data_IF_295185684190
#
_entry.id   IF_295185684190
#
_cell.length_a   1.000
_cell.length_b   1.000
_cell.length_c   1.000
_cell.angle_alpha   90.00
_cell.angle_beta   90.00
_cell.angle_gamma   90.00
#
_symmetry.space_group_name_H-M   'P 1'
#
loop_
_entity.id
_entity.type
_entity.pdbx_description
1 polymer ?
#
# COMPACT_ATOMS: atom_id res chain seq x y z
N UNK A 1 -54.90 5.02 26.46
CA UNK A 1 -53.69 5.24 26.14
C UNK A 1 -54.72 6.52 25.20
N UNK A 2 -54.67 7.06 25.44
CA UNK A 2 -55.04 8.50 24.16
C UNK A 2 -54.92 8.88 22.88
N UNK A 3 -55.26 9.24 22.09
CA UNK A 3 -54.72 9.28 20.29
C UNK A 3 -53.53 10.66 20.56
N UNK A 4 -53.55 11.33 21.46
CA UNK A 4 -52.31 12.15 21.60
C UNK A 4 -51.21 12.06 21.92
N UNK A 5 -51.03 10.91 23.50
CA UNK A 5 -50.02 9.90 23.72
C UNK A 5 -49.51 9.46 22.81
N UNK A 6 -50.60 8.28 21.56
CA UNK A 6 -50.13 7.35 20.60
C UNK A 6 -49.13 8.37 19.49
N UNK A 7 -49.74 9.59 19.09
CA UNK A 7 -49.04 10.16 18.27
C UNK A 7 -47.19 10.69 18.61
N UNK A 8 -47.53 11.01 19.57
CA UNK A 8 -46.06 11.47 20.63
C UNK A 8 -45.46 10.46 20.52
N UNK A 9 -45.84 8.94 20.84
CA UNK A 9 -44.84 7.81 21.00
C UNK A 9 -44.29 7.69 19.77
N UNK A 10 -45.24 7.58 18.70
CA UNK A 10 -44.71 7.89 17.25
C UNK A 10 -43.71 8.33 16.73
N UNK A 11 -43.63 9.89 17.03
CA UNK A 11 -42.88 10.88 16.86
C UNK A 11 -41.61 10.67 17.72
N UNK A 12 -41.77 10.41 18.74
CA UNK A 12 -40.39 9.86 20.10
C UNK A 12 -39.80 8.63 19.37
N UNK A 13 -40.53 7.73 18.91
CA UNK A 13 -40.15 6.54 18.21
C UNK A 13 -39.13 6.76 16.80
N UNK A 14 -39.74 7.73 16.17
CA UNK A 14 -38.91 7.73 14.65
C UNK A 14 -37.60 9.08 14.68
N UNK A 15 -37.88 9.43 15.63
CA UNK A 15 -36.60 10.98 16.59
C UNK A 15 -35.74 9.96 17.21
N UNK A 16 -35.51 8.99 17.69
CA UNK A 16 -34.73 8.37 18.51
C UNK A 16 -34.21 7.39 17.37
N UNK A 17 -35.10 6.34 16.80
CA UNK A 17 -34.44 5.70 15.48
C UNK A 17 -34.15 6.19 14.49
N UNK A 18 -34.24 7.45 13.64
CA UNK A 18 -33.54 8.26 13.38
C UNK A 18 -32.01 8.96 13.45
N UNK A 19 -32.26 9.22 14.61
CA UNK A 19 -30.69 9.85 15.28
C UNK A 19 -29.77 8.61 15.06
N UNK A 20 -30.44 7.28 16.36
CA UNK A 20 -29.85 5.73 16.18
C UNK A 20 -28.83 5.65 14.62
N UNK A 21 -29.45 5.52 13.61
CA UNK A 21 -29.14 5.24 12.44
C UNK A 21 -28.07 6.01 12.38
N UNK A 22 -28.61 7.54 12.15
CA UNK A 22 -27.38 8.39 11.69
C UNK A 22 -25.89 8.43 12.94
N UNK A 23 -25.89 8.09 13.89
CA UNK A 23 -24.96 7.56 14.59
C UNK A 23 -24.63 6.23 14.61
N UNK A 24 -25.10 5.37 14.13
CA UNK A 24 -24.54 4.22 13.79
C UNK A 24 -23.72 4.39 12.39
N UNK A 25 -24.28 4.99 11.20
CA UNK A 25 -23.28 4.82 10.06
C UNK A 25 -22.13 5.87 10.51
N UNK A 26 -21.84 7.19 11.15
CA UNK A 26 -20.84 7.95 11.28
C UNK A 26 -19.43 6.63 12.01
N UNK A 27 -20.13 5.94 12.89
CA UNK A 27 -19.76 5.24 13.55
C UNK A 27 -19.04 3.69 12.83
N UNK A 28 -19.45 3.18 11.75
CA UNK A 28 -19.25 1.97 10.71
C UNK A 28 -18.39 3.08 9.84
N UNK A 29 -18.69 4.28 9.41
CA UNK A 29 -17.92 5.01 8.30
C UNK A 29 -16.33 5.25 9.27
N UNK A 30 -16.31 5.76 10.62
CA UNK A 30 -15.15 5.67 11.31
C UNK A 30 -14.14 4.97 11.55
N UNK A 31 -14.96 3.53 11.70
CA UNK A 31 -14.22 2.10 11.46
C UNK A 31 -13.91 1.69 10.47
N UNK A 32 -14.19 2.12 9.60
CA UNK A 32 -13.73 1.77 8.16
C UNK A 32 -12.38 2.62 7.56
N UNK A 33 -12.30 4.07 8.08
CA UNK A 33 -11.06 4.63 8.00
C UNK A 33 -10.15 3.88 9.00
N UNK A 34 -10.15 3.48 10.35
CA UNK A 34 -9.47 3.12 11.05
C UNK A 34 -8.73 1.70 10.32
N UNK A 35 -9.65 0.76 9.45
CA UNK A 35 -8.99 0.12 9.01
C UNK A 35 -8.45 0.07 7.68
N UNK A 36 -8.81 1.13 6.70
CA UNK A 36 -7.76 1.28 6.03
C UNK A 36 -6.89 2.30 6.20
N UNK A 37 -6.71 2.64 7.14
CA UNK A 37 -5.51 3.28 7.86
C UNK A 37 -4.27 2.28 8.11
N UNK A 38 -4.61 0.93 9.28
CA UNK A 38 -4.05 0.02 9.07
C UNK A 38 -3.49 -0.68 8.31
N UNK A 39 -4.19 -0.57 7.01
CA UNK A 39 -3.80 -1.61 6.23
C UNK A 39 -2.62 -0.81 4.96
N UNK A 40 -3.09 0.36 5.24
CA UNK A 40 -1.91 1.50 4.66
C UNK A 40 -0.73 1.17 5.47
N UNK A 41 -0.83 1.09 6.69
CA UNK A 41 0.39 1.60 7.48
C UNK A 41 0.80 -0.05 7.37
N UNK A 42 0.64 -0.88 7.25
CA UNK A 42 1.15 -2.57 7.00
C UNK A 42 1.58 -2.33 5.28
N UNK A 43 0.89 -2.14 4.40
CA UNK A 43 1.58 -2.14 3.33
C UNK A 43 2.50 -0.92 2.94
N UNK A 44 3.10 0.12 3.82
CA UNK A 44 4.08 0.74 3.79
C UNK A 44 5.03 -0.18 3.98
N UNK A 45 5.00 -0.84 5.74
CA UNK A 45 6.27 -1.58 6.13
C UNK A 45 6.55 -3.03 5.49
N UNK A 46 5.66 -3.52 4.61
CA UNK A 46 5.67 -4.54 3.68
C UNK A 46 6.48 -3.72 2.36
N UNK A 47 5.98 -2.71 1.97
CA UNK A 47 6.74 -2.11 0.82
C UNK A 47 8.73 -1.60 1.13
N UNK A 48 8.58 -1.52 2.26
CA UNK A 48 10.06 -1.04 3.03
C UNK A 48 10.77 -2.31 2.97
N UNK A 49 9.98 -3.42 3.37
CA UNK A 49 10.69 -4.70 3.64
C UNK A 49 11.37 -5.20 2.20
N UNK A 50 10.63 -5.01 1.27
CA UNK A 50 10.94 -5.85 0.00
C UNK A 50 12.35 -4.76 -0.34
N UNK A 51 12.27 -3.55 -0.34
CA UNK A 51 13.03 -2.70 -0.65
C UNK A 51 14.47 -3.02 0.28
N UNK A 52 13.97 -2.84 1.50
CA UNK A 52 15.61 -3.35 2.10
C UNK A 52 16.23 -5.01 1.89
N UNK A 53 15.33 -5.84 1.46
CA UNK A 53 15.53 -7.41 0.63
C UNK A 53 16.55 -6.58 -0.57
N UNK A 54 16.00 -5.97 -1.66
CA UNK A 54 17.18 -5.17 -2.21
C UNK A 54 18.41 -4.82 -2.02
N UNK A 55 18.60 -3.98 -1.03
CA UNK A 55 19.14 -2.85 -0.14
C UNK A 55 20.22 -4.52 0.18
N UNK A 56 19.70 -5.42 0.84
CA UNK A 56 20.60 -6.48 1.45
C UNK A 56 21.29 -7.07 0.85
N UNK A 57 20.47 -7.55 -0.80
CA UNK A 57 20.74 -8.75 -1.43
C UNK A 57 21.96 -7.91 -2.40
N UNK A 58 21.98 -6.52 -2.52
CA UNK A 58 23.54 -5.96 -2.85
C UNK A 58 24.80 -5.43 -2.18
N UNK A 59 23.92 -5.59 -0.95
CA UNK A 59 25.36 -5.50 -0.20
C UNK A 59 26.35 -6.61 0.10
N UNK A 60 24.99 -7.50 0.42
CA UNK A 60 25.73 -9.19 0.55
C UNK A 60 26.69 -9.88 -1.20
N UNK A 61 26.10 -8.82 -2.15
CA UNK A 61 26.81 -9.43 -3.52
C UNK A 61 26.35 -10.51 -4.23
N UNK A 62 25.29 -10.96 -3.88
CA UNK A 62 24.32 -11.99 -4.17
C UNK A 62 23.62 -11.63 -5.27
N UNK A 63 23.41 -10.24 -5.36
CA UNK A 63 22.69 -9.69 -7.22
C UNK A 63 23.90 -8.69 -7.42
N UNK A 64 23.76 -8.77 -8.46
CA UNK A 64 24.85 -8.04 -9.03
C UNK A 64 23.84 -6.52 -9.59
N UNK A 65 24.27 -5.19 -9.44
CA UNK A 65 23.44 -3.78 -9.88
C UNK A 65 22.80 -4.15 -11.37
N UNK A 66 23.97 -4.63 -12.30
CA UNK A 66 22.74 -4.44 -13.71
C UNK A 66 21.55 -5.94 -13.34
N UNK A 67 21.61 -6.87 -12.40
CA UNK A 67 20.22 -7.26 -12.40
C UNK A 67 18.86 -6.89 -11.56
N UNK A 68 19.41 -5.66 -11.10
CA UNK A 68 18.27 -5.32 -10.27
C UNK A 68 16.98 -5.48 -11.10
N UNK A 69 16.57 -4.85 -12.24
CA UNK A 69 16.08 -4.88 -13.03
C UNK A 69 15.67 -6.40 -13.37
N UNK A 70 16.20 -7.11 -14.03
CA UNK A 70 15.81 -8.71 -13.82
C UNK A 70 15.28 -9.47 -12.63
N UNK A 71 15.21 -9.36 -11.58
CA UNK A 71 15.03 -9.94 -10.53
C UNK A 71 13.83 -9.33 -9.66
N UNK A 72 13.49 -7.97 -10.03
CA UNK A 72 12.39 -7.00 -9.51
C UNK A 72 11.63 -6.28 -9.87
N UNK A 73 11.36 -7.37 -11.13
CA UNK A 73 9.87 -6.82 -11.74
C UNK A 73 9.16 -8.14 -11.87
N UNK A 74 8.29 -8.96 -10.62
CA UNK A 74 7.06 -9.58 -10.48
C UNK A 74 5.98 -8.97 -9.34
N UNK A 75 5.12 -9.86 -9.56
CA UNK A 75 3.58 -9.71 -8.82
C UNK A 75 3.76 -10.89 -7.92
N UNK A 76 3.50 -10.85 -6.73
CA UNK A 76 3.36 -11.87 -5.67
C UNK A 76 2.15 -11.08 -4.80
N UNK A 77 1.26 -12.34 -4.24
CA UNK A 77 0.61 -12.34 -3.34
C UNK A 77 1.39 -12.62 -2.09
N UNK A 78 1.04 -11.77 -0.28
CA UNK A 78 1.45 -12.32 0.34
C UNK A 78 0.34 -11.92 1.43
N UNK A 79 -0.24 -12.78 2.46
CA UNK A 79 -1.04 -13.45 3.50
C UNK A 79 -0.22 -12.98 4.74
N UNK A 80 -0.47 -12.20 5.45
CA UNK A 80 0.00 -11.77 6.65
C UNK A 80 -0.83 -12.39 7.83
N UNK A 81 0.04 -13.44 8.78
CA UNK A 81 -0.97 -14.31 9.61
C UNK A 81 -1.46 -13.63 10.72
N UNK A 82 -1.36 -11.89 10.85
CA UNK A 82 -2.10 -11.16 11.39
C UNK A 82 -2.28 -9.63 10.83
N UNK A 83 -2.76 -8.85 10.73
CA UNK A 83 -4.60 -9.15 10.94
C UNK A 83 -5.30 -9.81 9.73
N UNK A 84 -4.53 -11.05 8.79
CA UNK A 84 -5.42 -11.91 8.41
C UNK A 84 -5.51 -11.00 6.93
N UNK A 85 -4.93 -10.04 6.48
CA UNK A 85 -4.99 -9.36 4.90
C UNK A 85 -3.84 -9.74 4.35
N UNK A 86 -4.60 -9.98 3.06
CA UNK A 86 -3.87 -10.87 1.81
C UNK A 86 -3.40 -8.83 1.16
N UNK A 87 -2.11 -9.05 0.65
CA UNK A 87 -1.78 -7.83 -0.13
C UNK A 87 -1.51 -8.43 -1.75
N UNK A 88 -1.57 -7.62 -2.63
CA UNK A 88 -1.01 -8.18 -4.02
C UNK A 88 0.32 -7.22 -4.01
N UNK A 89 1.72 -7.86 -4.31
CA UNK A 89 2.58 -6.96 -4.28
C UNK A 89 3.29 -6.71 -5.76
N UNK A 90 3.17 -5.66 -6.53
CA UNK A 90 3.68 -5.37 -7.76
C UNK A 90 5.00 -4.65 -7.63
N UNK A 91 6.21 -5.69 -7.60
CA UNK A 91 7.75 -4.67 -7.84
C UNK A 91 7.88 -4.51 -9.49
N UNK A 92 8.34 -3.17 -9.30
CA UNK A 92 8.83 -2.88 -10.74
C UNK A 92 9.93 -2.18 -11.11
N UNK A 93 10.50 -2.91 -11.43
CA UNK A 93 12.16 -2.23 -11.15
C UNK A 93 12.46 -2.15 -12.68
N UNK A 94 13.26 -0.56 -13.28
CA UNK A 94 14.01 0.07 -14.60
C UNK A 94 14.89 1.00 -14.30
N UNK A 95 15.86 0.91 -15.32
CA UNK A 95 16.51 1.92 -15.40
C UNK A 95 16.22 3.50 -15.62
N UNK A 96 17.09 4.26 -14.53
CA UNK A 96 16.78 5.68 -14.46
C UNK A 96 17.92 6.89 -14.23
N UNK A 97 17.31 7.95 -14.41
CA UNK A 97 18.33 9.12 -14.20
C UNK A 97 18.40 9.25 -12.42
N UNK A 98 19.31 10.23 -12.32
CA UNK A 98 19.36 10.73 -11.19
C UNK A 98 18.29 11.37 -10.23
N UNK A 99 16.91 11.96 -11.01
CA UNK A 99 16.05 12.12 -10.70
C UNK A 99 14.81 11.11 -10.32
N UNK A 100 15.27 9.39 -10.82
CA UNK A 100 14.35 8.56 -10.77
C UNK A 100 13.25 8.15 -11.80
N UNK A 101 13.47 9.48 -13.09
CA UNK A 101 12.97 9.37 -14.31
C UNK A 101 13.44 8.14 -15.49
N UNK A 102 12.32 7.25 -15.66
CA UNK A 102 12.83 6.24 -16.34
C UNK A 102 13.69 6.68 -17.85
N UNK A 103 14.64 5.89 -17.84
CA UNK A 103 15.33 5.97 -18.83
C UNK A 103 14.61 5.14 -20.14
N UNK A 104 14.25 6.22 -21.64
CA UNK A 104 13.42 5.73 -22.65
C UNK A 104 14.12 4.44 -23.76
N UNK A 105 15.69 4.38 -23.25
CA UNK A 105 16.32 3.26 -23.66
C UNK A 105 17.24 2.97 -23.19
N UNK A 106 17.10 1.54 -23.19
CA UNK A 106 18.40 1.21 -21.58
C UNK A 106 19.91 0.60 -21.86
N UNK A 107 20.72 1.21 -20.88
CA UNK A 107 22.18 1.63 -21.25
C UNK A 107 22.96 0.28 -20.66
N UNK A 108 23.95 -0.26 -20.87
CA UNK A 108 24.53 -1.54 -20.90
C UNK A 108 25.09 -1.40 -19.30
N UNK A 109 25.68 -0.16 -18.85
CA UNK A 109 25.69 -0.16 -17.70
C UNK A 109 25.21 1.25 -16.62
N UNK A 110 24.15 1.21 -16.10
CA UNK A 110 23.03 2.15 -15.41
C UNK A 110 23.89 2.76 -14.39
N UNK A 111 23.86 3.92 -14.12
CA UNK A 111 24.26 4.41 -12.63
C UNK A 111 23.39 3.81 -11.93
N UNK A 112 22.13 4.78 -12.14
CA UNK A 112 21.12 4.38 -11.58
C UNK A 112 19.69 3.47 -11.82
N UNK A 113 19.37 2.64 -10.85
CA UNK A 113 17.71 1.54 -11.19
C UNK A 113 16.82 2.28 -10.00
N UNK A 114 15.88 2.15 -10.41
CA UNK A 114 14.65 2.70 -9.55
C UNK A 114 13.83 1.01 -9.42
N UNK A 115 13.92 1.01 -8.08
CA UNK A 115 12.86 -0.08 -7.79
C UNK A 115 11.38 0.31 -7.14
N UNK A 116 10.46 0.06 -7.75
CA UNK A 116 8.82 0.33 -7.33
C UNK A 116 8.23 -0.73 -6.72
N UNK A 117 7.92 -0.24 -5.60
CA UNK A 117 7.13 -1.63 -5.04
C UNK A 117 5.55 -0.59 -5.08
N UNK A 118 4.67 -1.37 -5.83
CA UNK A 118 3.00 -1.18 -5.50
C UNK A 118 2.25 -2.37 -4.43
N UNK A 119 1.61 -1.78 -3.58
CA UNK A 119 1.08 -2.67 -2.87
C UNK A 119 -0.35 -2.62 -3.04
N UNK A 120 -1.10 -3.51 -3.42
CA UNK A 120 -3.06 -3.44 -3.17
C UNK A 120 -3.44 -4.83 -2.29
N UNK A 121 -4.68 -4.46 -1.70
CA UNK A 121 -5.22 -5.53 -1.63
C UNK A 121 -6.46 -5.62 -2.55
N UNK A 122 -7.52 -6.92 -2.45
CA UNK A 122 -8.35 -6.91 -2.97
C UNK A 122 -10.01 -6.46 -2.60
N UNK A 123 -9.81 -6.45 -1.24
CA UNK A 123 -10.41 -5.90 -0.36
C UNK A 123 -10.08 -5.09 0.59
N UNK A 124 -10.62 -3.33 0.67
CA UNK A 124 -10.70 -2.45 1.66
C UNK A 124 -9.75 -1.29 1.56
N UNK A 125 -8.64 -1.80 0.67
CA UNK A 125 -7.76 -0.10 0.24
C UNK A 125 -8.33 0.72 -0.66
N UNK A 126 -8.94 2.05 0.39
CA UNK A 126 -9.07 2.81 -0.82
C UNK A 126 -8.24 3.60 -1.86
N UNK A 127 -6.73 3.53 -1.71
CA UNK A 127 -5.75 3.84 -2.21
C UNK A 127 -4.76 3.29 -2.07
N UNK A 128 -3.70 2.44 -3.35
CA UNK A 128 -2.63 1.83 -3.45
C UNK A 128 -1.59 2.33 -2.96
N UNK A 129 -1.14 2.42 -2.28
CA UNK A 129 0.56 2.38 -1.52
C UNK A 129 1.63 2.18 -2.09
N UNK A 130 2.40 3.39 -2.85
CA UNK A 130 3.39 2.47 -3.48
C UNK A 130 4.70 3.71 -3.14
N UNK A 131 5.47 2.68 -2.65
CA UNK A 131 7.25 3.12 -2.16
C UNK A 131 7.63 2.96 -3.41
N UNK A 132 9.42 3.73 -3.49
CA UNK A 132 10.61 3.67 -4.36
C UNK A 132 11.63 4.23 -3.66
N UNK A 133 12.75 3.05 -4.29
CA UNK A 133 13.85 3.59 -3.98
C UNK A 133 14.76 3.60 -5.06
N UNK A 134 15.50 4.56 -5.07
CA UNK A 134 16.69 4.83 -6.43
C UNK A 134 18.16 4.26 -5.87
N UNK A 135 18.56 3.46 -6.62
CA UNK A 135 19.96 2.50 -5.92
C UNK A 135 21.20 3.28 -6.96
N UNK A 136 22.00 3.61 -6.19
CA UNK A 136 23.12 4.43 -7.47
C UNK A 136 24.79 3.74 -7.12
N UNK A 137 25.24 3.38 -8.43
CA UNK A 137 25.90 2.13 -8.78
C UNK A 137 27.57 3.43 -7.99
N UNK A 138 28.17 2.87 -7.03
CA UNK A 138 29.31 3.38 -6.52
C UNK A 138 30.73 3.04 -7.16
N UNK A 139 31.00 1.74 -7.46
CA UNK A 139 31.84 1.45 -8.50
C UNK A 139 31.83 1.51 -9.71
N UNK A 140 32.29 2.63 -10.70
CA UNK A 140 32.14 2.86 -12.07
C UNK A 140 34.05 1.80 -12.60
N UNK A 141 34.00 0.50 -12.11
CA UNK A 141 35.42 0.63 -12.80
C UNK A 141 35.03 0.49 -14.22
N UNK A 142 35.74 1.48 -14.65
CA UNK A 142 36.56 2.09 -15.94
C UNK A 142 37.49 1.41 -16.48
#
# INVERSE_FOLDING_TARGET
>A
MNLLEMVLALFAVLFFTTVALVYNRVAWDSMEYIDDSNKVIQATHLGHRYLDEVDAKLFSKQLAFNNITTNFNFTQTVNLVHPSYVYTVQATAFQCDSMGVALSTPVTKPLYSRVNIRMTTPYGMKVPVQVFRIYSRTNYNI
#
